data_IF_777966690418
#
_entry.id   IF_777966690418
#
_cell.length_a   1.000
_cell.length_b   1.000
_cell.length_c   1.000
_cell.angle_alpha   90.00
_cell.angle_beta   90.00
_cell.angle_gamma   90.00
#
_symmetry.space_group_name_H-M   'P 1'
#
loop_
_entity.id
_entity.type
_entity.pdbx_description
1 polymer ?
#
# COMPACT_ATOMS: atom_id res chain seq x y z
N UNK A 1 -31.46 -0.46 -2.12
CA UNK A 1 -31.29 0.06 -1.27
C UNK A 1 -30.97 -0.77 -0.15
N UNK A 2 -31.13 -1.95 0.42
CA UNK A 2 -31.22 -2.75 1.26
C UNK A 2 -29.81 -3.41 1.46
N UNK A 3 -29.30 -3.78 -0.56
CA UNK A 3 -27.99 -4.44 -0.01
C UNK A 3 -26.82 -3.20 0.00
N UNK A 4 -26.83 -2.03 -0.71
CA UNK A 4 -25.70 -1.37 -0.12
C UNK A 4 -25.64 -0.43 1.21
N UNK A 5 -27.26 -0.29 2.02
CA UNK A 5 -27.08 -0.33 3.35
C UNK A 5 -26.27 -1.85 3.76
N UNK A 6 -26.38 -3.15 3.83
CA UNK A 6 -25.64 -3.61 4.24
C UNK A 6 -24.81 -3.77 3.92
N UNK A 7 -23.95 -3.71 2.72
CA UNK A 7 -22.52 -3.07 2.61
C UNK A 7 -21.96 -2.11 3.54
N UNK A 8 -22.23 -1.14 3.34
CA UNK A 8 -22.23 -0.23 4.28
C UNK A 8 -21.82 -0.02 5.80
N UNK A 9 -23.03 -1.14 6.03
CA UNK A 9 -23.03 -1.77 8.07
C UNK A 9 -21.76 -2.84 7.91
N UNK A 10 -21.69 -3.66 6.93
CA UNK A 10 -20.50 -4.67 6.99
C UNK A 10 -19.30 -3.91 7.16
N UNK A 11 -18.92 -3.10 6.28
CA UNK A 11 -17.65 -2.20 5.84
C UNK A 11 -17.47 -1.48 7.12
N UNK A 12 -18.33 -0.46 7.95
CA UNK A 12 -17.80 0.33 9.03
C UNK A 12 -18.06 -0.97 10.35
N UNK A 13 -18.03 -1.98 10.08
CA UNK A 13 -17.67 -3.47 11.52
C UNK A 13 -16.49 -3.67 11.21
N UNK A 14 -16.21 -3.50 9.82
CA UNK A 14 -14.93 -4.28 9.41
C UNK A 14 -13.87 -3.14 9.74
N UNK A 15 -14.18 -1.90 9.69
CA UNK A 15 -12.91 -0.62 9.51
C UNK A 15 -12.77 -0.50 11.17
N UNK A 16 -14.03 -0.34 12.15
CA UNK A 16 -14.00 -0.65 13.65
C UNK A 16 -13.51 -1.76 14.30
N UNK A 17 -13.52 -3.03 13.46
CA UNK A 17 -12.96 -4.16 14.24
C UNK A 17 -11.07 -4.04 13.47
N UNK A 18 -10.87 -4.00 12.92
CA UNK A 18 -9.43 -3.39 12.60
C UNK A 18 -8.93 -2.53 12.81
N UNK A 19 -9.30 -1.38 13.22
CA UNK A 19 -8.53 0.04 13.29
C UNK A 19 -8.29 -0.44 15.08
N UNK A 20 -9.94 -1.00 15.75
CA UNK A 20 -9.39 -1.68 17.25
C UNK A 20 -8.26 -2.76 17.56
N UNK A 21 -8.37 -3.30 16.68
CA UNK A 21 -7.31 -4.67 16.69
C UNK A 21 -6.05 -3.94 16.26
N UNK A 22 -5.98 -3.05 15.22
CA UNK A 22 -3.76 -2.35 15.21
C UNK A 22 -4.13 -1.62 16.16
N UNK A 23 -4.95 -0.59 16.86
CA UNK A 23 -4.84 -0.19 18.56
C UNK A 23 -4.23 -0.89 19.05
N UNK A 24 -4.54 -2.13 19.77
CA UNK A 24 -4.34 -2.87 20.86
C UNK A 24 -3.45 -3.72 20.17
N UNK A 25 -2.98 -3.93 18.76
CA UNK A 25 -1.67 -4.95 19.09
C UNK A 25 -0.32 -3.77 18.80
N UNK A 26 -0.81 -2.05 18.79
CA UNK A 26 0.20 -1.18 18.73
C UNK A 26 0.32 -1.14 20.51
N UNK A 27 -0.01 -1.08 21.24
CA UNK A 27 -0.46 -1.07 22.79
C UNK A 27 0.38 -2.03 23.44
N UNK A 28 0.45 -3.31 23.04
CA UNK A 28 0.97 -4.42 23.13
C UNK A 28 2.43 -4.61 23.19
N UNK A 29 2.95 -3.85 21.91
CA UNK A 29 4.27 -4.04 21.30
C UNK A 29 4.98 -4.09 22.37
N UNK A 30 5.84 -4.39 22.78
CA UNK A 30 7.10 -4.03 23.77
C UNK A 30 8.46 -2.89 23.60
N UNK A 31 8.22 -1.60 24.46
CA UNK A 31 8.73 -0.42 23.76
C UNK A 31 8.48 0.39 23.76
N UNK A 32 9.18 1.60 24.54
CA UNK A 32 8.13 2.64 25.07
C UNK A 32 8.65 3.64 23.34
N UNK A 33 7.22 4.29 23.40
CA UNK A 33 7.07 5.44 22.43
C UNK A 33 7.97 6.59 22.71
N UNK A 34 8.34 6.86 23.79
CA UNK A 34 8.94 8.06 24.06
C UNK A 34 10.49 8.05 24.06
N UNK A 35 10.87 6.57 24.15
CA UNK A 35 12.50 6.45 23.47
C UNK A 35 12.43 6.11 21.90
N UNK A 36 11.64 6.09 21.06
CA UNK A 36 11.86 6.38 19.45
C UNK A 36 12.02 8.38 19.46
N UNK A 37 11.36 8.99 20.21
CA UNK A 37 11.14 10.18 20.14
C UNK A 37 11.93 10.81 20.38
N UNK A 38 13.04 10.69 21.96
CA UNK A 38 13.92 11.56 22.48
C UNK A 38 14.78 10.65 23.10
N UNK A 39 15.19 9.30 22.13
CA UNK A 39 15.92 8.32 22.40
C UNK A 39 16.53 7.65 23.91
N UNK A 40 16.85 6.47 23.82
CA UNK A 40 17.44 5.91 25.67
C UNK A 40 17.94 7.04 26.58
N UNK A 41 19.33 7.77 25.60
CA UNK A 41 19.88 8.79 26.69
C UNK A 41 18.86 9.75 27.38
N UNK A 42 17.47 10.46 26.74
CA UNK A 42 16.91 11.21 27.37
C UNK A 42 16.61 11.42 29.24
N UNK A 43 16.77 12.43 29.84
CA UNK A 43 16.22 12.58 30.95
C UNK A 43 15.21 12.06 31.43
N UNK A 44 14.91 11.70 32.36
CA UNK A 44 13.53 10.97 33.47
C UNK A 44 12.61 12.55 33.76
N UNK A 45 12.83 13.44 33.47
CA UNK A 45 11.94 14.51 33.28
C UNK A 45 11.36 15.16 31.93
N UNK A 46 11.97 14.73 30.71
CA UNK A 46 11.73 14.79 29.66
C UNK A 46 10.63 13.96 29.16
N UNK A 47 10.99 12.62 29.66
CA UNK A 47 10.68 11.49 29.78
C UNK A 47 8.85 11.70 30.04
N UNK A 48 8.76 11.96 31.43
CA UNK A 48 7.64 12.52 32.13
C UNK A 48 6.65 13.17 31.38
N UNK A 49 7.26 14.34 30.67
CA UNK A 49 6.66 15.51 30.01
C UNK A 49 6.35 15.12 28.48
N UNK A 50 6.81 14.45 28.00
CA UNK A 50 6.49 13.69 26.86
C UNK A 50 5.55 12.33 26.69
N UNK A 51 5.62 11.70 27.53
CA UNK A 51 4.63 11.16 28.00
C UNK A 51 2.81 11.67 28.43
N UNK A 52 3.14 12.53 29.34
CA UNK A 52 1.88 13.07 29.03
C UNK A 52 1.13 13.79 27.85
N UNK A 53 2.47 14.58 27.23
CA UNK A 53 2.01 15.06 25.96
C UNK A 53 1.27 14.07 25.00
N UNK A 54 1.95 13.29 25.07
CA UNK A 54 1.15 11.82 24.21
C UNK A 54 0.35 11.51 24.60
N UNK A 55 -0.19 11.34 26.17
CA UNK A 55 -1.23 11.05 26.74
C UNK A 55 -1.28 9.34 26.62
N UNK A 56 0.04 8.69 26.92
CA UNK A 56 0.25 7.46 27.47
C UNK A 56 -0.45 7.04 28.61
N UNK A 57 0.35 8.28 30.03
CA UNK A 57 -0.22 7.88 30.99
C UNK A 57 -1.64 7.80 31.45
N UNK A 58 -2.71 8.00 30.44
CA UNK A 58 -4.05 7.08 30.47
C UNK A 58 -4.54 5.76 30.50
N UNK A 59 -5.63 5.68 30.54
CA UNK A 59 -6.03 4.18 30.84
C UNK A 59 -6.13 3.79 29.43
N UNK A 60 -5.99 2.19 29.03
CA UNK A 60 -6.11 1.76 27.30
C UNK A 60 -7.48 2.30 27.07
N UNK A 61 -8.44 2.39 27.60
CA UNK A 61 -9.96 2.39 27.26
C UNK A 61 -10.12 3.93 27.01
N UNK A 62 -9.39 4.89 27.76
CA UNK A 62 -10.11 6.36 27.57
C UNK A 62 -8.95 6.55 26.25
N UNK A 63 -8.12 6.30 26.25
CA UNK A 63 -6.99 6.35 24.88
C UNK A 63 -7.40 6.14 23.70
N UNK A 64 -8.28 4.62 23.91
CA UNK A 64 -9.23 3.96 22.35
C UNK A 64 -10.43 4.90 22.41
N UNK A 65 -10.69 5.58 23.33
CA UNK A 65 -12.04 6.35 22.97
C UNK A 65 -11.75 7.48 22.61
N UNK A 66 -10.77 8.48 23.03
CA UNK A 66 -9.94 9.24 22.09
C UNK A 66 -9.59 9.02 20.41
N UNK A 67 -9.27 7.77 20.42
CA UNK A 67 -8.57 7.62 19.36
C UNK A 67 -9.75 7.87 18.44
N UNK A 68 -11.06 7.47 18.80
CA UNK A 68 -12.08 7.40 17.66
C UNK A 68 -12.75 8.73 17.79
N UNK A 69 -12.91 9.28 18.86
CA UNK A 69 -13.24 10.67 18.70
C UNK A 69 -12.34 11.67 17.36
N UNK A 70 -11.37 11.58 17.65
CA UNK A 70 -10.24 12.31 16.83
C UNK A 70 -10.89 11.75 15.63
N UNK A 71 -10.28 10.48 15.21
CA UNK A 71 -10.70 9.93 14.36
C UNK A 71 -12.02 10.66 13.06
N UNK A 72 -13.22 10.53 14.00
CA UNK A 72 -14.78 11.61 13.89
C UNK A 72 -14.48 12.40 13.29
N UNK A 73 -13.62 13.50 14.11
CA UNK A 73 -13.08 14.71 13.84
C UNK A 73 -12.65 15.15 12.31
N UNK A 74 -11.48 13.60 12.42
CA UNK A 74 -10.78 13.77 10.72
C UNK A 74 -9.52 14.23 11.23
N UNK A 75 -9.04 13.76 12.72
CA UNK A 75 -7.77 13.83 13.34
C UNK A 75 -6.98 12.95 12.99
N UNK A 76 -5.89 12.76 12.11
CA UNK A 76 -5.02 11.36 12.57
C UNK A 76 -4.21 11.24 13.47
N UNK A 77 -3.62 12.62 13.73
CA UNK A 77 -2.94 12.73 14.58
C UNK A 77 -1.32 13.51 14.11
N UNK A 78 -0.24 13.29 14.77
CA UNK A 78 0.71 13.36 14.24
C UNK A 78 2.18 12.15 14.59
N UNK A 79 2.73 12.46 13.07
CA UNK A 79 3.67 11.20 13.09
C UNK A 79 4.99 11.60 14.11
N UNK A 80 5.36 10.63 14.55
CA UNK A 80 5.90 10.66 15.87
C UNK A 80 7.63 10.80 15.62
N UNK A 81 7.82 10.22 14.34
CA UNK A 81 9.31 9.87 13.48
C UNK A 81 9.19 11.31 12.95
N UNK A 82 8.38 12.13 12.21
CA UNK A 82 8.29 12.68 10.83
C UNK A 82 7.87 14.56 11.56
N UNK A 83 6.83 14.21 12.83
CA UNK A 83 6.84 15.66 13.51
C UNK A 83 5.92 16.42 12.95
N UNK A 84 5.27 15.81 11.81
CA UNK A 84 3.84 16.28 11.21
C UNK A 84 2.68 15.57 11.34
N UNK A 85 2.04 16.28 10.82
CA UNK A 85 0.12 15.81 10.76
C UNK A 85 0.44 14.90 9.92
N UNK A 86 -0.16 13.18 10.18
CA UNK A 86 -0.30 12.11 9.55
C UNK A 86 -1.09 12.46 8.26
N UNK A 87 -2.18 13.48 8.08
CA UNK A 87 -2.97 13.75 6.98
C UNK A 87 -2.32 14.36 5.78
N UNK A 88 -1.18 15.14 6.58
CA UNK A 88 -0.57 16.15 5.05
C UNK A 88 0.27 14.98 4.81
N UNK A 89 1.04 13.68 5.85
CA UNK A 89 1.74 12.67 5.06
C UNK A 89 1.09 11.97 4.00
N UNK A 90 -0.46 11.86 4.10
CA UNK A 90 -0.86 10.96 3.12
C UNK A 90 -1.37 11.52 1.91
N UNK A 91 -1.57 13.16 2.36
CA UNK A 91 -1.99 13.90 0.67
C UNK A 91 -0.93 13.83 -0.10
N UNK A 92 0.32 14.30 0.89
CA UNK A 92 1.65 14.45 0.07
C UNK A 92 2.11 12.98 -1.11
N UNK A 93 1.81 11.67 -0.57
CA UNK A 93 1.93 10.52 -0.93
C UNK A 93 0.83 10.00 -1.90
N UNK A 94 -0.29 10.85 -1.70
CA UNK A 94 -1.34 9.63 -2.40
C UNK A 94 -1.40 9.96 -4.09
N UNK A 95 -0.98 11.14 -4.19
CA UNK A 95 -1.21 11.24 -5.99
C UNK A 95 0.06 10.42 -6.66
N UNK A 96 1.26 10.24 -5.91
CA UNK A 96 1.86 9.32 -6.64
C UNK A 96 1.81 7.68 -6.35
N UNK A 97 0.54 7.27 -5.70
CA UNK A 97 -0.01 5.89 -5.35
C UNK A 97 -1.27 6.20 -6.45
N UNK A 98 -1.49 6.89 -6.39
CA UNK A 98 -2.79 7.18 -7.77
C UNK A 98 -2.24 6.71 -8.85
N UNK A 99 -1.08 8.21 -9.35
CA UNK A 99 -0.67 7.56 -10.94
C UNK A 99 0.32 6.46 -10.87
N UNK A 100 0.83 5.86 -9.79
CA UNK A 100 1.33 4.18 -10.04
C UNK A 100 0.06 3.36 -10.27
N UNK A 101 -0.93 3.75 -9.21
CA UNK A 101 -2.38 2.58 -9.40
C UNK A 101 -2.73 2.42 -11.16
N UNK A 102 -3.15 3.78 -11.38
CA UNK A 102 -3.53 4.65 -12.72
C UNK A 102 -2.53 3.36 -13.89
N UNK A 103 -1.55 3.90 -13.89
CA UNK A 103 -0.36 3.53 -14.82
C UNK A 103 -0.33 1.39 -14.95
N UNK A 104 -0.40 0.96 -13.87
CA UNK A 104 -0.83 -0.19 -13.47
C UNK A 104 -1.58 -0.81 -14.02
N UNK A 105 -2.88 0.04 -13.92
CA UNK A 105 -4.61 -0.39 -14.27
C UNK A 105 -4.39 -0.13 -15.62
N UNK A 106 -4.33 0.50 -16.34
CA UNK A 106 -3.90 0.84 -18.05
C UNK A 106 -2.65 -0.08 -19.11
N UNK A 107 -1.78 -0.54 -17.76
CA UNK A 107 -1.12 -1.63 -18.54
C UNK A 107 -1.74 -2.91 -18.47
N UNK A 108 -2.66 -2.82 -17.25
CA UNK A 108 -3.38 -4.29 -17.60
C UNK A 108 -4.35 -4.74 -18.70
N UNK A 109 -4.90 -3.75 -18.59
CA UNK A 109 -6.47 -3.49 -20.36
C UNK A 109 -5.24 -3.26 -21.32
N UNK A 110 -4.40 -2.47 -21.45
CA UNK A 110 -3.60 -2.68 -22.84
C UNK A 110 -2.98 -3.93 -23.37
N UNK A 111 -2.75 -4.96 -21.87
CA UNK A 111 -1.95 -6.15 -22.35
C UNK A 111 -2.98 -7.26 -21.99
N UNK A 112 -4.07 -7.36 -21.70
CA UNK A 112 -4.67 -8.29 -20.51
C UNK A 112 -6.00 -8.66 -21.21
N UNK A 113 -6.61 -7.37 -21.91
CA UNK A 113 -8.18 -7.32 -22.59
C UNK A 113 -7.60 -8.49 -23.89
N UNK A 114 -6.49 -7.58 -24.83
CA UNK A 114 -6.25 -8.12 -26.05
C UNK A 114 -5.71 -9.61 -26.00
N UNK A 115 -5.10 -9.97 -24.61
CA UNK A 115 -4.54 -11.13 -25.13
C UNK A 115 -5.58 -12.03 -24.47
N UNK A 116 -6.78 -11.89 -23.09
CA UNK A 116 -7.56 -12.61 -23.22
C UNK A 116 -8.67 -12.65 -24.04
N UNK A 117 -8.67 -11.76 -25.44
CA UNK A 117 -9.80 -12.09 -26.56
C UNK A 117 -9.41 -12.32 -27.27
N UNK A 118 -7.98 -12.41 -27.81
CA UNK A 118 -6.99 -13.26 -28.78
C UNK A 118 -7.21 -14.91 -28.09
N UNK A 119 -7.00 -14.99 -27.16
CA UNK A 119 -6.88 -16.36 -26.62
C UNK A 119 -8.41 -17.35 -26.14
N UNK A 120 -9.31 -16.85 -26.21
CA UNK A 120 -10.70 -16.83 -26.19
C UNK A 120 -11.21 -17.04 -27.64
N UNK A 121 -10.40 -16.13 -28.82
CA UNK A 121 -10.87 -16.14 -29.87
C UNK A 121 -10.02 -17.59 -30.65
N UNK A 122 -9.00 -18.10 -30.27
CA UNK A 122 -8.45 -19.03 -30.72
C UNK A 122 -8.72 -20.44 -29.75
N UNK A 123 -9.45 -20.69 -28.84
CA UNK A 123 -9.43 -21.52 -27.98
C UNK A 123 -9.23 -23.04 -28.44
N UNK A 124 -7.89 -23.48 -27.60
CA UNK A 124 -7.26 -24.67 -28.04
C UNK A 124 -6.49 -24.69 -29.06
N UNK A 125 -6.26 -23.66 -29.66
CA UNK A 125 -5.31 -23.66 -30.43
C UNK A 125 -3.74 -22.74 -30.07
N UNK A 126 -2.85 -22.90 -30.86
CA UNK A 126 -1.78 -22.19 -30.45
C UNK A 126 -1.50 -20.89 -29.72
N UNK A 127 -2.27 -19.86 -30.07
CA UNK A 127 -2.50 -18.41 -29.50
C UNK A 127 -2.95 -18.35 -28.01
N UNK A 128 -4.04 -19.54 -27.73
CA UNK A 128 -4.29 -19.62 -26.87
C UNK A 128 -3.33 -20.36 -25.50
N UNK A 129 -2.71 -21.28 -26.17
CA UNK A 129 -1.41 -22.40 -25.35
C UNK A 129 -0.08 -21.07 -24.91
N UNK A 130 -0.19 -20.34 -26.15
CA UNK A 130 1.34 -19.29 -25.89
C UNK A 130 0.78 -18.27 -24.66
N UNK A 131 -0.73 -17.52 -24.48
CA UNK A 131 -1.44 -16.79 -23.96
C UNK A 131 -1.20 -17.13 -22.13
N UNK A 132 -1.98 -18.76 -22.28
CA UNK A 132 -2.00 -19.09 -20.90
C UNK A 132 -0.67 -19.66 -20.47
N UNK A 133 0.31 -19.72 -21.44
CA UNK A 133 2.15 -19.87 -20.67
C UNK A 133 2.22 -18.80 -20.46
N UNK A 134 2.44 -17.51 -20.92
CA UNK A 134 2.67 -15.97 -20.77
C UNK A 134 2.09 -16.18 -19.49
N UNK A 135 0.52 -15.86 -18.85
CA UNK A 135 -0.09 -15.76 -17.79
C UNK A 135 0.40 -16.95 -16.75
N UNK A 136 0.68 -18.15 -16.85
CA UNK A 136 1.50 -19.07 -16.16
C UNK A 136 2.71 -18.27 -15.59
N UNK A 137 3.74 -17.71 -16.30
CA UNK A 137 5.02 -17.04 -16.15
C UNK A 137 5.05 -15.95 -14.97
N UNK A 138 3.77 -15.44 -15.77
CA UNK A 138 3.76 -13.97 -15.30
C UNK A 138 3.14 -14.25 -13.44
N UNK A 139 2.42 -15.15 -13.32
CA UNK A 139 1.71 -15.23 -11.97
C UNK A 139 2.94 -16.00 -11.11
N UNK A 140 3.76 -16.95 -11.84
CA UNK A 140 4.58 -17.39 -11.26
C UNK A 140 6.00 -16.71 -10.19
N UNK A 141 6.36 -15.38 -11.25
CA UNK A 141 6.99 -15.20 -10.53
C UNK A 141 6.82 -13.76 -9.42
N UNK A 142 7.56 -13.89 -8.56
CA UNK A 142 6.86 -12.85 -7.33
C UNK A 142 7.50 -11.54 -7.89
N UNK A 143 6.40 -10.33 -7.28
CA UNK A 143 6.73 -8.79 -7.76
C UNK A 143 7.57 -8.09 -6.93
N UNK A 144 8.20 -8.41 -5.97
CA UNK A 144 9.21 -8.07 -4.97
C UNK A 144 10.52 -9.02 -5.97
N UNK A 145 11.10 -10.13 -6.29
CA UNK A 145 11.96 -10.27 -7.16
C UNK A 145 11.68 -10.25 -8.73
N UNK A 146 10.50 -9.39 -9.44
CA UNK A 146 10.39 -8.95 -10.31
C UNK A 146 11.31 -7.66 -10.71
N UNK A 147 10.60 -6.69 -9.59
CA UNK A 147 10.97 -5.14 -9.56
C UNK A 147 12.58 -5.00 -9.34
N UNK A 148 13.14 -5.77 -8.67
CA UNK A 148 14.73 -5.06 -8.58
C UNK A 148 15.52 -6.23 -9.90
N UNK A 149 14.50 -6.65 -10.45
CA UNK A 149 15.20 -7.73 -11.89
C UNK A 149 15.11 -6.78 -13.00
N UNK A 150 14.27 -6.03 -13.24
CA UNK A 150 13.48 -5.19 -14.11
C UNK A 150 14.44 -3.61 -13.62
N UNK A 151 15.13 -2.89 -12.71
CA UNK A 151 15.82 -2.18 -12.47
C UNK A 151 17.01 -2.04 -12.63
N UNK A 152 17.61 -3.73 -12.02
CA UNK A 152 18.77 -4.21 -12.63
C UNK A 152 19.14 -4.24 -14.53
N UNK A 153 18.50 -4.65 -15.33
CA UNK A 153 17.99 -4.90 -16.46
C UNK A 153 18.21 -3.11 -16.86
N UNK A 154 17.06 -2.68 -17.29
CA UNK A 154 16.56 -1.55 -17.52
C UNK A 154 17.27 0.00 -16.91
N UNK A 155 17.47 -0.26 -15.68
CA UNK A 155 18.35 1.43 -15.00
C UNK A 155 19.68 1.05 -15.39
N UNK A 156 20.13 -0.28 -14.73
CA UNK A 156 22.25 -0.06 -14.30
C UNK A 156 22.55 -0.76 -15.51
N UNK A 157 21.92 -1.99 -16.42
CA UNK A 157 22.39 -2.36 -17.45
C UNK A 157 22.47 -1.39 -18.96
N UNK A 158 20.99 -1.08 -18.87
CA UNK A 158 21.07 -0.10 -20.21
C UNK A 158 20.70 1.24 -19.77
N UNK A 159 20.79 1.93 -19.21
CA UNK A 159 20.26 3.41 -18.92
C UNK A 159 19.29 3.69 -19.32
N UNK A 160 18.09 2.96 -19.04
CA UNK A 160 17.11 3.67 -20.30
C UNK A 160 15.83 3.96 -19.37
N UNK A 161 15.93 4.02 -18.15
CA UNK A 161 14.98 4.33 -16.69
C UNK A 161 16.05 4.70 -15.53
N UNK A 162 15.02 5.50 -14.76
CA UNK A 162 16.12 5.82 -13.19
C UNK A 162 15.49 4.61 -12.33
N UNK A 163 17.01 5.22 -11.95
CA UNK A 163 17.04 3.33 -10.83
C UNK A 163 16.15 4.14 -9.48
N UNK A 164 16.36 4.82 -8.83
CA UNK A 164 14.99 5.32 -8.10
C UNK A 164 14.46 6.87 -8.12
N UNK A 165 13.19 7.23 -7.02
CA UNK A 165 12.60 8.24 -7.43
C UNK A 165 11.25 8.56 -7.83
N UNK A 166 10.84 9.54 -8.43
CA UNK A 166 9.32 9.51 -8.54
C UNK A 166 8.77 10.69 -9.26
N UNK A 167 10.05 11.36 -9.57
CA UNK A 167 10.01 12.76 -10.60
C UNK A 167 10.52 12.54 -11.36
N UNK A 168 11.67 11.89 -11.98
CA UNK A 168 12.29 11.44 -13.13
C UNK A 168 10.62 11.08 -13.89
N UNK A 169 11.29 11.59 -15.51
CA UNK A 169 10.69 11.06 -16.44
C UNK A 169 11.21 9.86 -16.43
N UNK A 170 10.07 8.69 -16.68
CA UNK A 170 10.57 7.08 -16.76
C UNK A 170 10.43 6.43 -15.64
N UNK A 171 10.34 7.34 -14.01
CA UNK A 171 10.57 6.50 -13.03
C UNK A 171 8.95 5.72 -12.23
N UNK A 172 7.94 6.22 -13.35
CA UNK A 172 6.93 4.96 -13.19
C UNK A 172 6.96 3.64 -13.75
N UNK A 173 7.55 3.73 -15.01
CA UNK A 173 7.47 2.66 -16.18
C UNK A 173 7.61 1.48 -15.01
N UNK A 174 9.01 0.66 -14.73
CA UNK A 174 9.35 -0.47 -14.12
C UNK A 174 8.31 -0.56 -12.80
N UNK A 175 8.44 0.47 -11.65
CA UNK A 175 6.81 -0.07 -11.29
C UNK A 175 5.58 -0.28 -11.81
N UNK A 176 5.07 0.34 -12.55
CA UNK A 176 4.38 0.55 -13.40
C UNK A 176 4.24 -1.48 -13.75
N UNK A 177 5.02 -1.62 -14.41
CA UNK A 177 5.50 -3.11 -15.42
C UNK A 177 4.81 -4.15 -14.22
N UNK A 178 5.80 -3.93 -13.10
CA UNK A 178 6.05 -4.75 -12.18
C UNK A 178 4.57 -5.49 -11.93
N UNK A 179 3.88 -4.32 -11.32
CA UNK A 179 2.50 -4.44 -10.47
C UNK A 179 1.66 -4.86 -11.82
N UNK A 180 1.49 -4.79 -12.86
CA UNK A 180 0.93 -4.55 -13.96
C UNK A 180 1.15 -5.83 -14.68
N UNK A 181 1.93 -6.61 -14.88
CA UNK A 181 2.40 -7.77 -15.29
C UNK A 181 1.92 -9.02 -14.51
N UNK A 182 1.81 -8.79 -13.38
CA UNK A 182 1.24 -9.59 -11.96
C UNK A 182 -0.41 -9.89 -12.10
N UNK A 183 -0.90 -8.58 -12.46
CA UNK A 183 -2.38 -8.47 -12.77
C UNK A 183 -2.99 -8.55 -14.24
N UNK A 184 -1.77 -8.42 -15.16
CA UNK A 184 -2.20 -8.84 -15.99
C UNK A 184 -2.47 -10.34 -16.40
N UNK A 185 -1.28 -11.09 -15.68
CA UNK A 185 -1.83 -12.46 -15.77
C UNK A 185 -2.62 -13.53 -15.17
N UNK A 186 -3.26 -12.59 -14.00
CA UNK A 186 -4.14 -12.86 -13.83
C UNK A 186 -5.75 -12.59 -14.45
N UNK A 187 -5.50 -11.71 -15.03
CA UNK A 187 -6.78 -10.73 -15.80
C UNK A 187 -6.82 -11.77 -17.05
N UNK A 188 -6.07 -11.94 -17.83
CA UNK A 188 -5.99 -12.85 -19.00
C UNK A 188 -6.61 -14.43 -19.08
N UNK A 189 -6.69 -14.62 -17.82
CA UNK A 189 -7.42 -15.95 -17.82
C UNK A 189 -8.73 -15.36 -17.38
N UNK A 190 -9.13 -14.69 -16.73
CA UNK A 190 -10.51 -14.43 -16.63
C UNK A 190 -11.32 -13.71 -17.44
N UNK A 191 -10.59 -13.31 -19.01
CA UNK A 191 -11.41 -12.77 -20.44
C UNK A 191 -11.23 -14.06 -20.92
#
# INVERSE_FOLDING_TARGET
MRILLQQLVDTLIVLFGVSTLVFLLLALIPGDPVDVVLGESAQAADRTAMREALGLDRPLVQRWGLFYVDLIRGDLGESLVRRQPVADLLMQRLPATLQLAAAAFLLVLLTAMPLGILAARFRGRWPDRVAQGVALIGVSIPNFWLGPLLVLLFSVWLGWTPVSGNLEPGSLILPAVTLGLSMAAITTRMV
#
